data_IF_451738162178
#
_entry.id   IF_451738162178
#
_cell.length_a   1.000
_cell.length_b   1.000
_cell.length_c   1.000
_cell.angle_alpha   90.00
_cell.angle_beta   90.00
_cell.angle_gamma   90.00
#
_symmetry.space_group_name_H-M   'P 1'
#
loop_
_entity.id
_entity.type
_entity.pdbx_description
1 polymer ?
#
# COMPACT_ATOMS: atom_id res chain seq x y z
N UNK A 1 77.99 33.52 5.86
CA UNK A 1 77.23 33.37 4.82
C UNK A 1 75.45 33.46 5.07
N UNK A 2 75.23 34.42 4.18
CA UNK A 2 73.96 34.80 3.24
C UNK A 2 72.75 33.97 3.84
N UNK A 3 71.82 35.21 4.69
CA UNK A 3 70.78 35.65 3.93
C UNK A 3 69.38 34.89 4.28
N UNK A 4 67.99 35.64 5.09
CA UNK A 4 66.87 36.39 4.49
C UNK A 4 65.54 35.62 3.77
N UNK A 5 64.83 35.32 4.64
CA UNK A 5 63.44 35.43 4.03
C UNK A 5 62.71 34.60 2.76
N UNK A 6 61.38 33.76 3.16
CA UNK A 6 59.84 34.20 3.05
C UNK A 6 58.85 33.13 3.06
N UNK A 7 57.61 33.67 3.24
CA UNK A 7 56.64 32.95 3.41
C UNK A 7 55.93 32.77 2.37
N UNK A 8 54.95 31.73 2.41
CA UNK A 8 53.49 31.43 2.00
C UNK A 8 53.12 29.73 1.88
N UNK A 9 51.87 30.14 2.52
CA UNK A 9 51.46 28.20 1.97
C UNK A 9 50.16 28.52 1.03
N UNK A 10 50.16 26.86 0.95
CA UNK A 10 48.65 26.44 0.29
C UNK A 10 48.43 25.05 -0.83
N UNK A 11 47.62 24.76 -0.78
CA UNK A 11 47.42 23.24 -1.25
C UNK A 11 47.39 22.06 -0.24
N UNK A 12 46.66 21.38 0.10
CA UNK A 12 45.28 21.09 -0.98
C UNK A 12 44.64 20.41 0.12
N UNK A 13 43.00 20.26 0.23
CA UNK A 13 41.84 19.95 0.71
C UNK A 13 41.10 18.87 0.25
N UNK A 14 40.18 17.81 0.43
CA UNK A 14 38.94 17.85 1.63
C UNK A 14 38.76 16.35 2.00
N UNK A 15 38.52 16.35 2.88
CA UNK A 15 37.74 15.05 3.31
C UNK A 15 36.33 14.97 4.57
N UNK A 16 35.47 16.15 3.77
CA UNK A 16 33.86 15.81 4.02
C UNK A 16 33.66 14.20 4.01
N UNK A 17 33.09 13.87 5.28
CA UNK A 17 32.31 12.49 5.68
C UNK A 17 30.76 13.44 6.58
N UNK A 18 29.84 13.32 5.48
CA UNK A 18 28.34 13.42 6.10
C UNK A 18 27.82 12.54 6.13
N UNK A 19 27.38 11.70 7.68
CA UNK A 19 26.87 10.85 7.90
C UNK A 19 25.40 11.87 8.62
N UNK A 20 24.29 12.22 8.64
CA UNK A 20 23.65 12.73 9.50
C UNK A 20 21.99 12.42 8.37
N UNK A 21 21.81 12.02 6.90
CA UNK A 21 20.94 12.34 6.23
C UNK A 21 20.21 11.25 5.75
N UNK A 22 20.40 10.22 5.59
CA UNK A 22 19.95 8.72 5.49
C UNK A 22 18.92 8.26 6.40
N UNK A 23 18.77 8.47 7.24
CA UNK A 23 17.59 7.93 8.00
C UNK A 23 16.25 8.65 7.64
N UNK A 24 15.96 9.76 7.51
CA UNK A 24 15.00 10.60 6.94
C UNK A 24 14.34 10.10 5.89
N UNK A 25 15.05 9.72 4.76
CA UNK A 25 14.47 9.24 3.76
C UNK A 25 13.77 7.68 3.61
N UNK A 26 13.67 6.95 4.45
CA UNK A 26 13.71 5.58 4.97
C UNK A 26 11.69 5.60 4.79
N UNK A 27 11.39 6.57 6.05
CA UNK A 27 10.23 6.77 6.41
C UNK A 27 8.99 7.38 5.58
N UNK A 28 9.88 8.15 4.33
CA UNK A 28 8.51 8.50 3.11
C UNK A 28 8.24 7.59 2.21
N UNK A 29 8.62 6.52 2.20
CA UNK A 29 8.17 5.25 0.92
C UNK A 29 7.50 4.42 1.75
N UNK A 30 6.82 4.55 3.15
CA UNK A 30 6.19 3.50 4.15
C UNK A 30 4.83 4.21 4.21
N UNK A 31 4.04 5.27 3.62
CA UNK A 31 2.81 5.12 3.83
C UNK A 31 2.25 4.61 2.24
N UNK A 32 2.08 3.17 2.61
CA UNK A 32 1.03 2.48 1.78
C UNK A 32 -0.07 3.19 1.47
N UNK A 33 -0.04 3.45 0.21
CA UNK A 33 -1.15 4.17 -0.69
C UNK A 33 -2.36 3.26 -0.73
N UNK A 34 -3.13 3.75 -0.24
CA UNK A 34 -4.76 2.78 0.09
C UNK A 34 -5.08 2.71 -1.47
N UNK A 35 -5.55 1.62 -1.94
CA UNK A 35 -5.57 0.60 -3.11
C UNK A 35 -7.49 0.43 -3.68
N UNK A 36 -7.26 0.71 -4.76
CA UNK A 36 -9.16 0.02 -5.08
C UNK A 36 -8.41 -0.99 -5.76
N UNK A 37 -9.27 -2.23 -5.67
CA UNK A 37 -9.37 -3.30 -6.37
C UNK A 37 -10.88 -3.34 -7.11
N UNK A 38 -10.56 -3.54 -8.39
CA UNK A 38 -11.72 -3.56 -9.04
C UNK A 38 -11.72 -5.41 -9.39
N UNK A 39 -13.51 -5.80 -9.62
CA UNK A 39 -13.58 -7.06 -9.69
C UNK A 39 -14.90 -6.63 -10.88
N UNK A 40 -15.28 -7.49 -11.85
CA UNK A 40 -16.31 -7.74 -12.78
C UNK A 40 -17.59 -8.32 -12.25
N UNK A 41 -18.98 -8.01 -12.08
CA UNK A 41 -20.21 -8.36 -11.62
C UNK A 41 -20.05 -9.84 -12.03
N UNK A 42 -20.11 -9.93 -13.53
CA UNK A 42 -20.00 -11.01 -14.52
C UNK A 42 -18.44 -12.43 -13.73
N UNK A 43 -18.13 -11.58 -12.74
CA UNK A 43 -17.30 -12.78 -12.35
C UNK A 43 -17.15 -13.50 -11.10
N UNK A 44 -18.51 -13.16 -10.50
CA UNK A 44 -19.15 -13.73 -9.21
C UNK A 44 -19.70 -15.16 -8.91
N UNK A 45 -19.18 -15.94 -8.38
CA UNK A 45 -19.09 -17.27 -8.23
C UNK A 45 -18.13 -17.94 -8.49
N UNK A 46 -16.87 -17.34 -9.39
CA UNK A 46 -15.90 -17.78 -10.03
C UNK A 46 -14.83 -17.15 -9.30
N UNK A 47 -14.37 -15.64 -9.45
CA UNK A 47 -13.26 -14.92 -9.03
C UNK A 47 -13.42 -14.21 -7.46
N UNK A 48 -14.98 -14.20 -7.51
CA UNK A 48 -15.08 -13.77 -5.76
C UNK A 48 -16.68 -13.91 -5.75
N UNK A 49 -16.83 -14.72 -4.19
CA UNK A 49 -18.89 -14.45 -3.77
C UNK A 49 -18.57 -13.04 -2.99
N UNK A 50 -19.95 -12.61 -2.95
CA UNK A 50 -20.47 -11.83 -2.37
C UNK A 50 -21.29 -11.99 -1.39
N UNK A 51 -21.63 -11.35 -0.26
CA UNK A 51 -22.73 -12.44 0.70
C UNK A 51 -22.93 -10.77 1.76
N UNK A 52 -24.23 -10.37 1.84
CA UNK A 52 -24.88 -9.18 2.35
C UNK A 52 -24.64 -10.31 4.13
N UNK A 53 -24.37 -9.24 4.72
CA UNK A 53 -24.48 -9.57 6.24
C UNK A 53 -25.93 -9.49 6.80
N UNK A 54 -26.27 -10.33 7.98
CA UNK A 54 -27.73 -10.67 8.42
C UNK A 54 -27.79 -9.56 9.27
N UNK A 55 -26.86 -8.77 9.84
CA UNK A 55 -26.73 -8.07 11.18
C UNK A 55 -27.15 -6.84 10.47
N UNK A 56 -26.44 -5.94 9.41
CA UNK A 56 -26.31 -5.15 8.92
C UNK A 56 -26.25 -4.58 7.77
N UNK A 57 -27.26 -3.95 6.82
CA UNK A 57 -27.66 -3.76 5.46
C UNK A 57 -26.49 -2.97 4.71
N UNK A 58 -25.52 -2.89 5.24
CA UNK A 58 -24.57 -2.15 4.33
C UNK A 58 -23.51 -3.07 4.67
N UNK A 59 -23.46 -4.01 5.62
CA UNK A 59 -22.15 -5.09 5.67
C UNK A 59 -22.28 -5.93 5.34
N UNK A 60 -20.85 -6.61 4.48
CA UNK A 60 -21.09 -7.52 3.33
C UNK A 60 -19.91 -8.43 3.96
N UNK A 61 -19.62 -9.78 3.05
CA UNK A 61 -18.30 -10.56 3.46
C UNK A 61 -18.30 -11.03 1.90
N UNK A 62 -16.87 -10.75 1.65
CA UNK A 62 -16.45 -11.27 0.18
C UNK A 62 -15.42 -12.29 0.26
N UNK A 63 -15.53 -13.13 -0.25
CA UNK A 63 -14.44 -14.09 -0.49
C UNK A 63 -13.49 -14.27 -2.07
N UNK A 64 -12.71 -14.38 -2.10
CA UNK A 64 -12.02 -14.59 -3.37
C UNK A 64 -10.77 -14.68 -3.30
N UNK A 65 -9.93 -14.94 -4.69
CA UNK A 65 -8.77 -14.87 -4.83
C UNK A 65 -8.26 -14.08 -5.90
N UNK A 66 -7.34 -13.23 -5.00
CA UNK A 66 -6.25 -12.13 -5.51
C UNK A 66 -5.55 -11.52 -4.47
N UNK A 67 -4.23 -11.90 -4.36
CA UNK A 67 -3.47 -11.09 -3.45
C UNK A 67 -3.38 -9.42 -2.81
N UNK A 68 -3.44 -8.92 -1.80
CA UNK A 68 -2.52 -7.90 -1.57
C UNK A 68 -3.78 -6.89 -1.52
N UNK A 69 -5.33 -7.24 -1.15
CA UNK A 69 -6.23 -6.15 -0.56
C UNK A 69 -5.61 -6.33 0.82
N UNK A 70 -6.01 -5.03 1.57
CA UNK A 70 -5.44 -4.89 2.74
C UNK A 70 -7.20 -4.07 3.61
N UNK A 71 -6.85 -4.35 4.77
CA UNK A 71 -7.62 -3.22 5.66
C UNK A 71 -7.52 -1.82 5.08
N UNK A 72 -8.89 -1.08 4.85
CA UNK A 72 -8.99 0.35 4.50
C UNK A 72 -9.14 0.76 3.17
N UNK A 73 -8.07 -0.69 1.89
CA UNK A 73 -8.58 -0.54 0.61
C UNK A 73 -10.15 -0.65 0.39
N UNK A 74 -10.11 -0.20 -1.21
CA UNK A 74 -11.70 0.07 -1.45
C UNK A 74 -11.60 -1.00 -2.42
N UNK A 75 -12.81 -1.71 -2.44
CA UNK A 75 -13.13 -3.09 -3.45
C UNK A 75 -14.47 -2.34 -4.27
N UNK A 76 -14.30 -2.32 -5.75
CA UNK A 76 -15.20 -1.78 -6.45
C UNK A 76 -15.71 -2.84 -7.57
N UNK A 77 -16.96 -3.51 -7.32
CA UNK A 77 -17.51 -4.17 -8.02
C UNK A 77 -18.27 -3.25 -9.49
N UNK A 78 -17.94 -3.64 -10.43
CA UNK A 78 -18.44 -3.28 -11.43
C UNK A 78 -19.56 -3.84 -12.56
N UNK A 79 -20.27 -3.54 -12.93
CA UNK A 79 -21.80 -4.10 -13.65
C UNK A 79 -21.79 -2.91 -15.43
N UNK A 80 -22.24 -3.83 -15.91
CA UNK A 80 -22.80 -3.34 -17.33
C UNK A 80 -23.05 -1.94 -17.16
N UNK A 81 -23.95 -1.21 -16.11
CA UNK A 81 -24.25 -0.23 -16.07
C UNK A 81 -24.22 0.57 -14.81
N UNK A 82 -23.21 -0.07 -13.57
CA UNK A 82 -23.42 0.30 -12.60
C UNK A 82 -21.97 0.21 -11.88
N UNK A 83 -21.42 0.59 -10.50
CA UNK A 83 -20.55 0.62 -10.28
C UNK A 83 -20.60 0.78 -8.73
N UNK A 84 -20.31 -0.36 -7.62
CA UNK A 84 -20.62 -0.42 -5.84
C UNK A 84 -19.26 -0.23 -5.21
N UNK A 85 -18.92 0.73 -4.86
CA UNK A 85 -17.41 0.59 -3.85
C UNK A 85 -17.77 0.07 -2.61
N UNK A 86 -17.13 -0.87 -2.14
CA UNK A 86 -17.01 -1.14 -0.70
C UNK A 86 -15.36 -0.26 -0.36
N UNK A 87 -15.39 -0.40 1.36
CA UNK A 87 -14.02 -0.43 2.02
C UNK A 87 -14.04 -1.47 3.02
N UNK A 88 -13.02 -2.02 2.92
CA UNK A 88 -12.53 -3.03 3.69
C UNK A 88 -12.07 -3.07 5.02
N UNK A 89 -12.96 -3.61 5.91
CA UNK A 89 -12.83 -2.64 7.60
C UNK A 89 -11.82 -4.01 8.11
N UNK A 90 -12.04 -5.39 7.55
CA UNK A 90 -11.39 -6.19 7.95
C UNK A 90 -10.81 -7.27 7.13
N UNK A 91 -10.01 -8.17 7.02
CA UNK A 91 -9.62 -8.87 5.91
C UNK A 91 -8.67 -10.03 6.45
N UNK A 92 -8.98 -11.66 6.33
CA UNK A 92 -8.34 -12.65 6.87
C UNK A 92 -7.48 -13.36 5.63
N UNK A 93 -6.77 -13.59 5.59
CA UNK A 93 -6.36 -14.70 4.28
C UNK A 93 -5.95 -16.18 4.95
N UNK A 94 -6.20 -16.99 3.86
CA UNK A 94 -5.67 -18.45 3.84
C UNK A 94 -4.38 -18.69 3.73
N UNK A 95 -4.11 -19.82 4.40
CA UNK A 95 -2.31 -20.06 4.00
C UNK A 95 -2.64 -21.13 2.33
N UNK A 96 -3.48 -21.77 2.62
CA UNK A 96 -3.76 -23.08 1.03
C UNK A 96 -5.07 -22.63 0.68
N UNK A 97 -5.59 -22.01 -0.74
CA UNK A 97 -4.70 -21.07 -1.58
C UNK A 97 -4.01 -20.23 -1.26
N UNK A 98 -2.32 -19.54 -1.00
CA UNK A 98 -2.33 -18.55 -0.45
C UNK A 98 -2.77 -16.75 -1.52
N UNK A 99 -3.92 -17.28 -2.13
CA UNK A 99 -4.08 -15.98 -2.98
C UNK A 99 -5.48 -15.45 -3.01
N UNK A 100 -6.09 -16.89 -1.95
CA UNK A 100 -7.35 -16.17 -1.20
C UNK A 100 -7.30 -15.98 -0.19
N UNK A 101 -8.65 -15.21 0.22
CA UNK A 101 -9.23 -14.40 1.14
C UNK A 101 -10.39 -14.44 1.77
N UNK A 102 -10.93 -13.76 2.61
CA UNK A 102 -12.01 -13.54 3.03
C UNK A 102 -11.88 -12.23 3.65
N UNK A 103 -12.88 -10.60 3.88
CA UNK A 103 -12.40 -9.50 4.06
C UNK A 103 -14.47 -9.21 4.79
N UNK A 104 -14.71 -8.50 5.43
CA UNK A 104 -15.61 -7.94 5.73
C UNK A 104 -15.81 -6.63 4.99
N UNK A 105 -16.46 -6.24 4.54
CA UNK A 105 -16.72 -4.63 3.90
C UNK A 105 -17.90 -3.97 4.67
N UNK A 106 -18.15 -2.52 4.04
CA UNK A 106 -18.99 -1.57 4.32
C UNK A 106 -19.42 -1.17 2.87
N UNK A 107 -20.47 -0.77 2.34
CA UNK A 107 -21.31 -0.31 1.32
C UNK A 107 -20.53 1.43 1.40
N UNK A 108 -19.89 2.22 0.87
CA UNK A 108 -19.89 3.19 0.31
C UNK A 108 -20.41 3.96 -0.19
N UNK A 109 -21.48 4.21 0.59
CA UNK A 109 -22.89 5.55 -0.75
C UNK A 109 -22.60 6.87 -0.91
#
# INVERSE_FOLDING_TARGET
MNTSVEFNPSTHSPGQKTEGHKVRSLLQGWRQKLKTHSYQASGAGVDFVLEASSESPKEFYMTAHKSGVKKSDSIKINDSSRSQTYEVLEVDYYSDPSDMWMARLVLVG
#
